data_IF_528673784150
#
_entry.id   IF_528673784150
#
_cell.length_a   1.000
_cell.length_b   1.000
_cell.length_c   1.000
_cell.angle_alpha   90.00
_cell.angle_beta   90.00
_cell.angle_gamma   90.00
#
_symmetry.space_group_name_H-M   'P 1'
#
loop_
_entity.id
_entity.type
_entity.pdbx_description
1 polymer ?
#
# COMPACT_ATOMS: atom_id res chain seq x y z
N UNK A 1 -12.95 20.71 22.25
CA UNK A 1 -11.85 20.12 21.21
C UNK A 1 -11.25 19.66 21.13
N UNK A 2 -10.60 18.76 22.19
CA UNK A 2 -9.21 17.95 22.08
C UNK A 2 -9.50 16.75 21.86
N UNK A 3 -11.17 15.93 22.41
CA UNK A 3 -11.21 14.95 22.34
C UNK A 3 -11.80 14.54 21.06
N UNK A 4 -11.93 15.47 20.23
CA UNK A 4 -12.95 15.26 18.48
C UNK A 4 -11.24 15.58 17.91
N UNK A 5 -10.69 16.52 18.19
CA UNK A 5 -9.39 15.85 17.50
C UNK A 5 -8.45 14.86 17.59
N UNK A 6 -8.54 14.43 18.67
CA UNK A 6 -7.76 12.64 18.90
C UNK A 6 -8.48 11.80 18.54
N UNK A 7 -10.08 11.66 18.28
CA UNK A 7 -10.73 10.81 17.31
C UNK A 7 -10.09 11.21 15.70
N UNK A 8 -9.92 11.97 15.40
CA UNK A 8 -9.79 12.15 13.44
C UNK A 8 -8.49 11.32 13.46
N UNK A 9 -7.50 11.67 14.46
CA UNK A 9 -5.85 11.32 14.25
C UNK A 9 -5.75 10.10 14.53
N UNK A 10 -6.56 9.31 15.10
CA UNK A 10 -6.69 7.73 15.33
C UNK A 10 -7.53 6.99 14.34
N UNK A 11 -8.53 7.04 13.91
CA UNK A 11 -9.03 7.16 12.84
C UNK A 11 -8.55 6.80 11.65
N UNK A 12 -7.70 8.57 11.46
CA UNK A 12 -6.61 8.24 10.17
C UNK A 12 -5.60 7.35 10.02
N UNK A 13 -5.07 7.20 11.20
CA UNK A 13 -3.54 6.34 11.40
C UNK A 13 -4.12 4.58 11.21
N UNK A 14 -5.10 4.46 11.95
CA UNK A 14 -6.07 2.83 10.80
C UNK A 14 -6.50 2.72 10.04
N UNK A 15 -6.71 3.27 9.46
CA UNK A 15 -7.45 2.80 7.68
C UNK A 15 -5.57 3.48 7.36
N UNK A 16 -4.67 3.81 7.62
CA UNK A 16 -3.28 3.73 6.79
C UNK A 16 -3.09 2.28 7.22
N UNK A 17 -2.82 2.19 8.52
CA UNK A 17 -2.41 0.75 9.37
C UNK A 17 -3.06 -0.45 8.46
N UNK A 18 -4.91 -0.29 8.49
CA UNK A 18 -5.25 -1.78 7.66
C UNK A 18 -4.93 -1.96 5.96
N UNK A 19 -4.64 -0.40 5.31
CA UNK A 19 -4.10 -0.88 4.07
C UNK A 19 -2.99 -0.94 3.78
N UNK A 20 -1.66 -0.68 4.88
CA UNK A 20 -0.47 -1.25 4.54
C UNK A 20 -0.07 -2.47 5.28
N UNK A 21 -0.70 -2.62 5.80
CA UNK A 21 -0.26 -4.56 6.87
C UNK A 21 -1.51 -5.29 6.90
N UNK A 22 -2.42 -5.12 7.12
CA UNK A 22 -3.83 -6.02 7.38
C UNK A 22 -4.44 -6.29 6.07
N UNK A 23 -4.05 -5.43 4.99
CA UNK A 23 -4.96 -5.91 3.65
C UNK A 23 -4.23 -6.88 2.72
N UNK A 24 -2.62 -6.68 2.72
CA UNK A 24 -1.46 -7.47 2.27
C UNK A 24 -1.35 -8.74 3.36
N UNK A 25 -1.65 -8.85 4.34
CA UNK A 25 -1.56 -9.95 5.64
C UNK A 25 -2.83 -11.07 4.88
N UNK A 26 -4.07 -10.26 4.62
CA UNK A 26 -4.83 -11.16 4.57
C UNK A 26 -4.72 -11.33 3.19
N UNK A 27 -4.54 -11.19 1.79
CA UNK A 27 -4.15 -11.17 0.60
C UNK A 27 -2.80 -12.42 0.85
N UNK A 28 -2.08 -12.37 1.40
CA UNK A 28 -1.21 -13.00 1.63
C UNK A 28 -1.47 -14.42 2.27
N UNK A 29 -2.50 -14.58 3.17
CA UNK A 29 -3.62 -15.73 3.43
C UNK A 29 -3.99 -16.27 2.92
N UNK A 30 -4.70 -15.73 1.52
CA UNK A 30 -5.39 -16.18 0.60
C UNK A 30 -5.19 -16.46 -0.91
N UNK A 31 -3.50 -16.24 -0.82
CA UNK A 31 -2.95 -16.22 -2.33
C UNK A 31 -3.22 -17.46 -3.13
N UNK A 32 -3.41 -17.94 -2.70
CA UNK A 32 -4.27 -19.39 -3.39
C UNK A 32 -5.68 -19.35 -4.13
N UNK A 33 -6.26 -18.40 -3.55
CA UNK A 33 -7.48 -18.41 -4.42
C UNK A 33 -7.45 -18.08 -5.43
N UNK A 34 -8.53 -18.85 -6.75
CA UNK A 34 -8.54 -18.67 -7.98
C UNK A 34 -9.54 -17.45 -8.73
N UNK A 35 -10.04 -17.05 -7.66
CA UNK A 35 -10.53 -15.61 -7.73
C UNK A 35 -9.26 -14.21 -7.95
N UNK A 36 -8.10 -14.21 -7.50
CA UNK A 36 -7.84 -13.77 -7.48
C UNK A 36 -7.08 -13.75 -9.39
N UNK A 37 -7.16 -14.40 -10.27
CA UNK A 37 -6.31 -14.14 -11.42
C UNK A 37 -7.71 -13.69 -12.18
N UNK A 38 -8.98 -13.97 -12.17
CA UNK A 38 -10.61 -13.37 -12.51
C UNK A 38 -10.03 -11.51 -11.85
N UNK A 39 -9.47 -10.88 -11.19
CA UNK A 39 -9.43 -9.82 -10.80
C UNK A 39 -8.18 -8.68 -11.09
N UNK A 40 -7.38 -10.20 -11.33
CA UNK A 40 -5.85 -9.29 -11.01
C UNK A 40 -6.31 -8.13 -11.85
N UNK A 41 -5.28 -6.93 -11.49
CA UNK A 41 -5.15 -5.98 -12.89
C UNK A 41 -3.84 -5.70 -12.95
N UNK A 42 -3.02 -5.64 -14.10
CA UNK A 42 -1.83 -5.55 -14.28
C UNK A 42 -1.10 -3.85 -12.91
N UNK A 43 0.18 -4.49 -12.64
CA UNK A 43 0.71 -3.40 -11.41
C UNK A 43 0.23 -1.67 -12.23
N UNK A 44 0.77 -1.43 -13.27
CA UNK A 44 0.96 -0.21 -13.86
C UNK A 44 -0.71 0.15 -13.61
N UNK A 45 -1.49 -0.55 -13.56
CA UNK A 45 -3.35 0.35 -13.39
C UNK A 45 -3.30 0.30 -12.08
N UNK A 46 -3.17 -1.07 -10.97
CA UNK A 46 -3.11 -1.09 -9.61
C UNK A 46 -2.58 0.14 -8.71
N UNK A 47 -1.42 0.66 -9.15
CA UNK A 47 -0.76 1.62 -8.51
C UNK A 47 -1.34 2.93 -8.32
N UNK A 48 -1.29 3.48 -9.55
CA UNK A 48 -2.09 5.01 -9.93
C UNK A 48 -3.60 4.41 -9.72
N UNK A 49 -4.31 3.32 -9.73
CA UNK A 49 -5.61 3.84 -8.99
C UNK A 49 -5.82 4.03 -7.61
N UNK A 50 -5.12 2.97 -6.42
CA UNK A 50 -4.40 3.34 -5.15
C UNK A 50 -4.27 4.63 -5.13
N UNK A 51 -3.29 5.78 -5.98
CA UNK A 51 -2.56 6.71 -5.12
C UNK A 51 -3.95 7.82 -5.12
N UNK A 52 -4.75 7.06 -6.74
CA UNK A 52 -5.83 8.38 -6.49
C UNK A 52 -6.95 8.28 -6.52
N UNK A 53 -6.95 7.27 -6.03
CA UNK A 53 -8.54 7.06 -4.51
C UNK A 53 -8.13 7.96 -3.29
N UNK A 54 -6.31 7.33 -3.14
CA UNK A 54 -5.94 7.85 -1.90
C UNK A 54 -6.52 9.70 -1.81
N UNK A 55 -5.48 10.26 -2.37
CA UNK A 55 -6.02 11.54 -3.02
C UNK A 55 -7.00 11.79 -3.35
N UNK A 56 -7.92 11.17 -4.23
CA UNK A 56 -9.46 11.76 -3.66
C UNK A 56 -9.93 11.71 -1.84
N UNK A 57 -9.46 10.47 -1.30
CA UNK A 57 -10.32 10.33 -0.56
C UNK A 57 -10.23 11.42 0.42
N UNK A 58 -8.58 11.96 0.99
CA UNK A 58 -7.70 12.68 1.38
C UNK A 58 -8.44 14.09 1.30
N UNK A 59 -7.99 14.36 -0.18
CA UNK A 59 -8.15 16.15 -0.38
C UNK A 59 -9.34 16.38 -0.89
N UNK A 60 -10.18 15.34 -1.27
CA UNK A 60 -11.80 15.74 -0.62
C UNK A 60 -12.08 15.69 0.09
N UNK A 61 -11.90 15.49 1.35
CA UNK A 61 -12.38 16.18 2.92
C UNK A 61 -11.98 17.60 2.70
N UNK A 62 -10.35 17.70 2.57
CA UNK A 62 -9.67 18.98 2.57
C UNK A 62 -10.45 20.25 1.90
N UNK A 63 -11.26 19.96 0.30
CA UNK A 63 -11.65 21.11 0.27
C UNK A 63 -13.38 20.76 -0.27
N UNK A 64 -13.83 20.18 0.58
CA UNK A 64 -15.51 20.05 1.00
C UNK A 64 -15.90 19.50 -0.71
N UNK A 65 -15.31 18.61 -1.01
CA UNK A 65 -15.53 18.07 -2.52
C UNK A 65 -16.38 16.64 -2.16
N UNK A 66 -16.56 16.43 -0.49
CA UNK A 66 -16.49 14.83 -0.53
C UNK A 66 -17.86 13.97 -0.72
N UNK A 67 -18.68 13.15 -1.13
CA UNK A 67 -19.76 12.70 -1.24
C UNK A 67 -20.72 12.45 -0.37
N UNK A 68 -22.23 12.79 -0.63
CA UNK A 68 -22.56 12.55 0.89
C UNK A 68 -22.57 11.06 1.48
N UNK A 69 -22.23 10.10 2.70
CA UNK A 69 -22.34 9.38 3.04
C UNK A 69 -20.75 8.83 3.90
N UNK A 70 -20.20 10.00 3.57
CA UNK A 70 -18.25 10.15 3.72
C UNK A 70 -17.24 8.65 4.27
N UNK A 71 -17.98 8.07 5.29
CA UNK A 71 -16.77 6.83 5.59
C UNK A 71 -17.62 5.54 4.75
N UNK A 72 -18.72 5.80 5.26
CA UNK A 72 -19.58 4.34 4.40
C UNK A 72 -19.12 3.68 2.81
N UNK A 73 -18.41 4.96 1.98
CA UNK A 73 -18.33 4.43 0.85
C UNK A 73 -16.91 4.38 0.66
N UNK A 74 -15.89 5.29 1.32
CA UNK A 74 -14.96 5.77 0.97
C UNK A 74 -13.85 4.89 1.54
N UNK A 75 -14.22 4.27 2.73
CA UNK A 75 -13.32 3.30 3.52
C UNK A 75 -13.14 1.84 2.44
N UNK A 76 -14.42 1.29 1.60
CA UNK A 76 -14.41 -0.40 1.09
C UNK A 76 -13.69 0.02 -0.58
N UNK A 77 -13.97 1.33 -0.64
CA UNK A 77 -13.18 1.44 -1.84
C UNK A 77 -12.34 1.77 -2.27
N UNK A 78 -11.24 2.87 -0.79
CA UNK A 78 -9.78 2.40 -0.41
C UNK A 78 -9.49 0.95 -0.10
N UNK A 79 -10.41 0.34 0.60
CA UNK A 79 -10.23 -0.89 0.38
C UNK A 79 -9.87 -2.04 -0.39
N UNK A 80 -10.46 -1.70 -1.44
CA UNK A 80 -10.81 -2.35 -3.09
C UNK A 80 -9.50 -2.11 -3.78
N UNK A 81 -9.48 -0.97 -3.41
CA UNK A 81 -8.01 -0.56 -4.36
C UNK A 81 -6.73 -1.20 -3.50
N UNK A 82 -6.63 -0.81 -2.57
CA UNK A 82 -5.48 -1.52 -1.69
C UNK A 82 -5.10 -3.32 -2.08
N UNK A 83 -6.47 -3.88 -1.73
CA UNK A 83 -6.50 -5.18 -2.30
C UNK A 83 -5.98 -5.45 -3.51
N UNK A 84 -6.65 -4.69 -4.83
CA UNK A 84 -6.13 -4.44 -5.98
C UNK A 84 -4.64 -4.49 -6.60
N UNK A 85 -4.00 -2.94 -5.52
CA UNK A 85 -2.54 -3.15 -5.55
C UNK A 85 -1.50 -3.94 -4.84
N UNK A 86 -2.23 -4.85 -3.95
CA UNK A 86 -1.48 -5.66 -3.19
C UNK A 86 -1.44 -7.25 -4.26
N UNK A 87 -2.17 -7.26 -5.25
CA UNK A 87 -2.00 -8.77 -5.54
C UNK A 87 -0.85 -8.70 -6.58
N UNK A 88 -0.54 -7.93 -7.50
CA UNK A 88 0.42 -7.68 -8.04
C UNK A 88 1.89 -8.40 -7.57
N UNK A 89 1.91 -7.40 -5.87
CA UNK A 89 3.28 -8.23 -5.02
C UNK A 89 3.05 -8.95 -4.36
N UNK A 90 1.78 -9.91 -3.81
CA UNK A 90 2.00 -11.07 -2.99
C UNK A 90 0.94 -12.05 -3.68
N UNK A 91 0.14 -11.91 -4.33
CA UNK A 91 -0.80 -12.96 -5.16
C UNK A 91 -0.09 -13.46 -5.98
N UNK A 92 -0.50 -15.03 -5.98
CA UNK A 92 -0.18 -15.73 -7.40
C UNK A 92 -1.18 -15.47 -8.29
N UNK A 93 -0.88 -14.70 -9.43
CA UNK A 93 -1.67 -14.37 -10.16
C UNK A 93 -0.59 -14.40 -11.78
N UNK A 94 -1.56 -14.05 -12.86
CA UNK A 94 -1.35 -13.76 -14.22
C UNK A 94 0.11 -12.22 -13.92
N UNK A 95 -0.48 -11.21 -13.32
CA UNK A 95 0.11 -10.12 -13.63
C UNK A 95 1.35 -10.03 -12.28
N UNK A 96 1.65 -11.35 -11.52
CA UNK A 96 2.65 -10.75 -10.46
C UNK A 96 3.88 -10.46 -11.05
N UNK A 97 4.48 -9.26 -10.23
CA UNK A 97 5.70 -9.03 -10.63
C UNK A 97 6.58 -10.20 -10.29
N UNK A 98 7.60 -9.98 -10.63
CA UNK A 98 9.21 -10.07 -10.93
C UNK A 98 9.90 -9.67 -9.25
N UNK A 99 10.91 -10.22 -8.72
CA UNK A 99 11.12 -10.12 -7.60
C UNK A 99 12.16 -8.61 -7.48
N UNK A 100 12.18 -8.26 -8.92
CA UNK A 100 13.09 -6.90 -8.89
C UNK A 100 11.88 -5.99 -9.30
N UNK A 101 10.65 -6.14 -9.74
CA UNK A 101 9.80 -5.31 -10.10
C UNK A 101 9.03 -4.94 -8.38
N UNK A 102 8.64 -6.06 -7.91
CA UNK A 102 8.43 -5.95 -6.48
C UNK A 102 8.80 -4.91 -6.02
N UNK A 103 10.08 -5.10 -5.55
CA UNK A 103 10.71 -4.05 -4.93
C UNK A 103 10.66 -2.55 -5.07
N UNK A 104 10.86 -2.23 -6.79
CA UNK A 104 10.51 -0.89 -7.48
C UNK A 104 9.21 -0.49 -7.16
N UNK A 105 8.25 -1.45 -6.92
CA UNK A 105 6.69 -1.20 -6.95
C UNK A 105 6.24 -0.60 -5.78
N UNK A 106 6.94 -1.32 -4.86
CA UNK A 106 6.72 -0.68 -3.26
C UNK A 106 7.52 0.27 -2.49
N UNK A 107 8.43 0.51 -3.50
CA UNK A 107 9.75 1.45 -3.41
C UNK A 107 8.80 3.08 -3.78
N UNK A 108 8.42 2.43 -5.18
CA UNK A 108 7.44 4.13 -5.44
C UNK A 108 6.29 4.19 -4.90
N UNK A 109 5.09 3.33 -4.85
CA UNK A 109 4.44 3.26 -3.60
C UNK A 109 4.67 3.90 -2.60
N UNK A 110 5.38 4.03 -1.54
CA UNK A 110 5.51 4.55 -0.07
C UNK A 110 5.56 6.26 -0.72
N UNK A 111 6.26 6.83 -1.08
CA UNK A 111 6.33 8.14 -1.35
C UNK A 111 4.95 8.52 -2.39
N UNK A 112 4.69 8.16 -3.08
CA UNK A 112 3.42 8.29 -3.92
C UNK A 112 2.30 8.65 -2.91
N UNK A 113 2.05 7.66 -1.99
CA UNK A 113 1.00 7.50 -1.17
C UNK A 113 1.19 8.60 -0.12
N UNK A 114 2.29 8.66 0.41
CA UNK A 114 2.47 10.05 1.00
C UNK A 114 2.06 11.34 0.40
N UNK A 115 2.18 11.75 -0.36
CA UNK A 115 1.91 12.95 -1.48
C UNK A 115 0.54 13.64 -0.52
N UNK A 116 -0.54 12.67 -0.46
CA UNK A 116 -2.11 13.60 -0.27
C UNK A 116 -1.57 13.68 1.79
N UNK A 117 -0.70 13.06 2.08
CA UNK A 117 -0.51 13.50 3.45
C UNK A 117 0.34 14.92 3.68
N UNK A 118 1.31 14.77 2.89
CA UNK A 118 2.02 16.02 2.60
C UNK A 118 1.20 17.44 2.55
N UNK A 119 0.47 17.28 1.35
CA UNK A 119 -0.49 17.80 1.12
C UNK A 119 -1.47 18.77 2.37
N UNK A 120 -1.64 18.01 3.44
CA UNK A 120 -2.91 17.55 4.73
C UNK A 120 -1.52 18.64 5.32
N UNK A 121 -0.45 18.11 5.57
CA UNK A 121 0.53 19.07 6.67
C UNK A 121 0.82 20.17 5.43
N UNK A 122 1.16 20.52 4.28
CA UNK A 122 0.75 22.23 3.78
C UNK A 122 -0.46 22.75 4.61
N UNK A 123 -1.39 22.23 4.14
CA UNK A 123 -2.82 22.86 4.47
C UNK A 123 -3.01 23.11 6.07
N UNK A 124 -1.80 23.46 7.03
CA UNK A 124 -1.57 22.98 8.36
C UNK A 124 -2.38 21.90 9.67
N UNK A 125 -3.12 21.15 8.48
CA UNK A 125 -3.18 19.76 9.10
C UNK A 125 -2.15 19.08 10.23
N UNK A 126 -1.11 19.47 10.53
CA UNK A 126 0.18 18.38 10.65
C UNK A 126 -0.45 17.32 11.53
N UNK A 127 -0.78 17.21 12.49
CA UNK A 127 -0.80 15.84 13.32
C UNK A 127 -1.94 14.63 12.46
N UNK A 128 -2.30 15.35 11.29
CA UNK A 128 -2.72 14.36 10.93
C UNK A 128 -2.27 13.73 9.38
N UNK A 129 -1.70 14.92 8.97
CA UNK A 129 -0.98 14.47 8.01
C UNK A 129 0.48 13.12 8.27
N UNK A 130 0.94 13.91 9.36
CA UNK A 130 2.01 12.96 10.05
C UNK A 130 1.29 11.69 10.19
N UNK A 131 0.15 11.32 10.83
CA UNK A 131 -0.46 9.93 11.10
C UNK A 131 -0.72 9.00 10.39
N UNK A 132 -1.09 9.99 8.63
CA UNK A 132 -0.73 9.13 7.52
C UNK A 132 0.44 8.03 7.22
N UNK A 133 1.28 9.56 7.36
CA UNK A 133 2.76 8.90 6.74
C UNK A 133 3.25 7.77 7.61
N UNK A 134 3.48 7.74 9.10
CA UNK A 134 3.53 7.38 10.14
C UNK A 134 2.73 5.42 10.18
N UNK A 135 1.18 5.89 9.73
CA UNK A 135 0.35 4.37 9.40
C UNK A 135 0.87 3.99 7.95
N UNK A 136 1.23 4.64 7.13
CA UNK A 136 1.84 3.68 5.77
C UNK A 136 3.54 2.98 6.32
N UNK A 137 3.80 3.82 6.97
CA UNK A 137 5.54 2.56 7.52
C UNK A 137 5.60 0.95 7.05
N UNK A 138 4.21 0.52 7.84
CA UNK A 138 4.54 -1.00 7.39
C UNK A 138 4.77 -1.63 5.68
N UNK A 139 4.54 -0.61 5.00
CA UNK A 139 4.70 -0.63 3.21
C UNK A 139 5.88 -0.56 3.18
N UNK A 140 6.78 0.70 3.64
CA UNK A 140 8.19 0.68 3.88
C UNK A 140 8.84 -0.34 3.99
N UNK A 141 8.73 -1.45 5.25
CA UNK A 141 8.96 -2.49 6.15
C UNK A 141 8.75 -2.91 4.88
N UNK A 142 7.38 -4.14 4.08
CA UNK A 142 7.38 -4.80 3.31
C UNK A 142 8.41 -4.34 2.37
N UNK A 143 8.52 -3.36 2.02
CA UNK A 143 9.45 -3.03 0.39
C UNK A 143 10.66 -3.53 1.12
N UNK A 144 11.43 -2.99 2.03
CA UNK A 144 12.66 -3.52 2.67
C UNK A 144 12.90 -5.04 2.67
N UNK A 145 11.54 -5.80 3.43
CA UNK A 145 11.47 -7.26 3.52
C UNK A 145 11.49 -7.83 2.27
N UNK A 146 11.17 -7.13 1.00
CA UNK A 146 11.04 -8.21 -0.19
C UNK A 146 12.45 -7.80 -0.81
N UNK A 147 13.05 -6.51 -0.55
CA UNK A 147 14.41 -6.42 -1.15
C UNK A 147 15.50 -6.94 -0.83
N UNK A 148 15.58 -7.41 0.59
CA UNK A 148 16.38 -8.32 1.59
C UNK A 148 16.13 -9.75 0.78
N UNK A 149 15.23 -10.16 0.74
CA UNK A 149 14.69 -11.51 0.86
C UNK A 149 15.27 -11.94 -0.62
N UNK A 150 15.18 -10.57 -1.99
CA UNK A 150 15.48 -11.03 -3.08
C UNK A 150 16.92 -10.97 -2.83
N UNK A 151 17.79 -10.12 -2.71
CA UNK A 151 19.08 -10.01 -2.30
C UNK A 151 20.04 -11.44 -1.62
N UNK A 152 19.66 -11.78 -0.73
CA UNK A 152 19.88 -13.04 0.09
C UNK A 152 19.81 -14.51 -1.24
N UNK A 153 18.73 -14.79 -1.97
CA UNK A 153 18.47 -15.14 -2.95
C UNK A 153 19.64 -15.17 -4.02
N UNK A 154 19.82 -14.50 -4.23
CA UNK A 154 20.37 -14.02 -5.84
C UNK A 154 22.04 -14.31 -5.02
N UNK A 155 22.30 -13.87 -4.04
CA UNK A 155 23.91 -14.40 -3.30
C UNK A 155 24.45 -16.18 -3.23
N UNK A 156 22.67 -16.60 -2.91
CA UNK A 156 22.60 -17.97 -2.78
C UNK A 156 23.08 -18.54 -3.94
N UNK A 157 22.07 -18.25 -5.10
CA UNK A 157 22.55 -18.72 -6.47
C UNK A 157 23.39 -18.77 -7.03
N UNK A 158 24.40 -17.37 -6.95
CA UNK A 158 25.52 -17.11 -7.44
C UNK A 158 26.25 -17.96 -6.70
N UNK A 159 26.44 -18.18 -5.29
CA UNK A 159 27.33 -19.35 -4.65
C UNK A 159 27.07 -20.47 -5.18
N UNK A 160 26.32 -21.00 -5.25
CA UNK A 160 25.98 -22.40 -5.69
C UNK A 160 25.98 -22.49 -6.80
N UNK A 161 26.10 -21.67 -8.14
CA UNK A 161 26.74 -21.46 -9.75
C UNK A 161 28.59 -21.39 -9.41
N UNK A 162 28.99 -20.88 -8.34
CA UNK A 162 30.28 -20.93 -7.78
C UNK A 162 31.39 -21.67 -7.38
N UNK A 163 29.97 -22.93 -6.55
CA UNK A 163 30.91 -24.33 -6.94
C UNK A 163 31.30 -25.08 -8.00
N UNK A 164 32.12 -25.16 -8.57
CA UNK A 164 32.26 -26.31 -9.68
C UNK A 164 31.94 -27.85 -9.11
N UNK A 165 30.85 -28.67 -9.86
CA UNK A 165 30.72 -29.95 -10.11
C UNK A 165 32.21 -30.84 -9.68
N UNK A 166 31.98 -31.77 -8.84
CA UNK A 166 32.59 -32.83 -9.23
C UNK A 166 33.48 -33.05 -10.00
#
# INVERSE_FOLDING_TARGET
MEHSAHGSVTATAWSALLVAAVVPAAVRCLRRSPLWERISVPAGVALPLLVLTHAWAVLGDLVGLAPPGEARVTEPVLLGAAVLFWLPAVARTRHRLDDPGRCLYLFLAAPLLDLPAVAVVAAGRTAGGLAMIVGMLPLGVAAAGVTWSWVNREEREALADAVPGP
#
